data_IF_466490048147
#
_entry.id   IF_466490048147
#
_cell.length_a   1.000
_cell.length_b   1.000
_cell.length_c   1.000
_cell.angle_alpha   90.00
_cell.angle_beta   90.00
_cell.angle_gamma   90.00
#
_symmetry.space_group_name_H-M   'P 1'
#
loop_
_entity.id
_entity.type
_entity.pdbx_description
1 polymer ?
#
# COMPACT_ATOMS: atom_id res chain seq x y z
N UNK A 1 -13.93 -7.48 9.47
CA UNK A 1 -13.28 -7.76 7.72
C UNK A 1 -13.52 -6.25 7.70
N UNK A 2 -12.49 -5.67 6.60
CA UNK A 2 -12.86 -4.51 5.63
C UNK A 2 -12.95 -4.73 4.69
N UNK A 3 -13.64 -3.51 3.90
CA UNK A 3 -13.62 -4.04 1.99
C UNK A 3 -12.60 -4.19 1.06
N UNK A 4 -11.36 -3.49 2.05
CA UNK A 4 -10.28 -3.63 1.51
C UNK A 4 -9.65 -5.42 1.45
N UNK A 5 -9.97 -6.01 2.77
CA UNK A 5 -9.35 -7.38 2.83
C UNK A 5 -9.78 -8.08 1.75
N UNK A 6 -11.50 -7.73 1.33
CA UNK A 6 -12.18 -8.55 0.48
C UNK A 6 -12.25 -8.57 -0.44
N UNK A 7 -11.84 -7.39 -1.33
CA UNK A 7 -11.11 -7.23 -2.68
C UNK A 7 -10.36 -8.22 -2.83
N UNK A 8 -10.98 -8.57 -3.93
CA UNK A 8 -9.85 -9.76 -5.07
C UNK A 8 -9.18 -8.67 -6.07
N UNK A 9 -7.91 -8.82 -5.65
CA UNK A 9 -6.78 -7.86 -6.80
C UNK A 9 -6.02 -8.72 -7.15
N UNK A 10 -5.57 -8.44 -8.35
CA UNK A 10 -4.68 -9.03 -9.41
C UNK A 10 -3.69 -7.98 -9.56
N UNK A 11 -2.53 -7.74 -9.42
CA UNK A 11 -1.35 -7.36 -9.67
C UNK A 11 -0.46 -7.83 -10.89
N UNK A 12 -0.71 -6.76 -11.83
CA UNK A 12 0.23 -7.11 -13.57
C UNK A 12 1.93 -6.20 -13.00
N UNK A 13 2.94 -7.06 -13.21
CA UNK A 13 4.05 -6.14 -13.53
C UNK A 13 4.11 -5.58 -14.62
N UNK A 14 4.27 -4.15 -15.15
CA UNK A 14 4.58 -3.64 -16.04
C UNK A 14 6.01 -3.61 -16.40
N UNK A 15 6.89 -2.65 -15.63
CA UNK A 15 8.18 -2.92 -15.80
C UNK A 15 8.91 -2.28 -14.68
N UNK A 16 10.17 -2.78 -14.03
CA UNK A 16 11.47 -2.18 -13.02
C UNK A 16 10.50 -2.71 -11.82
N UNK A 17 9.79 -1.77 -11.04
CA UNK A 17 9.10 -1.73 -9.67
C UNK A 17 7.74 -1.17 -9.90
N UNK A 18 6.82 -0.93 -10.90
CA UNK A 18 5.94 -0.87 -11.47
C UNK A 18 5.08 -1.77 -11.44
N UNK A 19 3.46 -1.52 -11.10
CA UNK A 19 3.11 -2.26 -11.41
C UNK A 19 1.14 -1.46 -11.34
N UNK A 20 0.51 -2.72 -12.53
CA UNK A 20 -1.02 -2.36 -12.47
C UNK A 20 -1.84 -2.93 -11.43
N UNK A 21 -2.92 -2.17 -10.42
CA UNK A 21 -3.73 -3.03 -10.12
C UNK A 21 -5.01 -3.46 -11.07
N UNK A 22 -5.43 -4.54 -10.65
CA UNK A 22 -6.53 -5.24 -11.69
C UNK A 22 -7.70 -5.87 -10.25
N UNK A 23 -8.52 -4.83 -10.34
CA UNK A 23 -9.70 -4.99 -9.23
C UNK A 23 -9.67 -3.39 -8.41
N UNK A 24 -11.26 -3.00 -7.80
CA UNK A 24 -10.89 -1.97 -6.93
C UNK A 24 -10.89 -2.00 -5.27
N UNK A 25 -9.87 -1.50 -4.98
CA UNK A 25 -9.89 -1.75 -3.48
C UNK A 25 -10.53 -0.30 -2.62
N UNK A 26 -10.97 -0.40 -1.88
CA UNK A 26 -11.67 0.33 -1.04
C UNK A 26 -11.32 0.61 0.46
N UNK A 27 -10.70 1.49 1.16
CA UNK A 27 -10.28 1.51 2.49
C UNK A 27 -10.89 3.26 2.65
N UNK A 28 -10.84 2.81 4.10
CA UNK A 28 -11.88 3.71 5.32
C UNK A 28 -10.48 4.50 6.28
N UNK A 29 -9.99 5.56 5.62
CA UNK A 29 -8.45 6.27 6.39
C UNK A 29 -9.29 6.61 8.05
N UNK A 30 -8.31 6.19 9.24
CA UNK A 30 -7.64 6.77 10.40
C UNK A 30 -8.88 5.88 10.72
N UNK A 31 -10.12 5.41 11.01
CA UNK A 31 -11.09 5.34 11.75
C UNK A 31 -12.12 4.17 11.12
N UNK A 32 -12.31 2.84 11.11
CA UNK A 32 -13.54 2.29 10.71
C UNK A 32 -15.15 2.64 11.19
N UNK A 33 -15.63 3.28 10.45
CA UNK A 33 -16.57 4.26 10.33
C UNK A 33 -16.33 6.12 9.97
N UNK A 34 -15.53 6.06 9.98
CA UNK A 34 -14.75 7.70 9.90
C UNK A 34 -15.68 7.92 8.63
N UNK A 35 -15.92 7.80 7.42
CA UNK A 35 -16.40 8.34 6.76
C UNK A 35 -15.82 8.64 5.44
N UNK A 36 -13.85 8.28 5.84
CA UNK A 36 -13.27 8.99 4.92
C UNK A 36 -12.95 7.99 3.93
N UNK A 37 -13.35 7.90 2.39
CA UNK A 37 -13.25 6.78 2.12
C UNK A 37 -12.20 6.93 0.94
N UNK A 38 -11.49 6.12 0.68
CA UNK A 38 -10.43 6.11 -0.38
C UNK A 38 -10.83 5.22 -1.26
N UNK A 39 -10.52 5.01 -3.05
CA UNK A 39 -10.93 3.93 -3.49
C UNK A 39 -9.58 3.74 -4.47
N UNK A 40 -8.80 3.01 -4.79
CA UNK A 40 -8.09 2.33 -5.44
C UNK A 40 -8.75 1.49 -6.85
N UNK A 41 -8.83 2.60 -7.66
CA UNK A 41 -9.39 2.20 -9.49
C UNK A 41 -9.09 0.66 -10.02
N UNK A 42 -9.41 0.11 -10.56
CA UNK A 42 -9.26 -0.77 -11.69
C UNK A 42 -7.87 -0.16 -12.27
N UNK A 43 -7.16 -0.91 -12.71
CA UNK A 43 -6.02 -0.20 -13.47
C UNK A 43 -5.15 0.58 -13.39
N UNK A 44 -5.34 1.18 -11.74
CA UNK A 44 -3.73 1.69 -11.02
C UNK A 44 -2.90 1.51 -11.05
N UNK A 45 -2.14 2.47 -12.22
CA UNK A 45 -0.38 1.87 -11.69
C UNK A 45 0.34 2.85 -10.80
N UNK A 46 1.08 1.93 -10.25
CA UNK A 46 1.75 2.37 -8.45
C UNK A 46 3.03 1.75 -8.60
N UNK A 47 4.12 2.41 -8.17
CA UNK A 47 5.07 2.48 -7.71
C UNK A 47 6.03 1.50 -6.70
N UNK A 48 6.19 0.34 -6.61
CA UNK A 48 6.99 -0.13 -5.27
C UNK A 48 8.03 0.36 -4.68
N UNK A 49 7.95 0.97 -3.92
CA UNK A 49 9.02 1.65 -3.16
C UNK A 49 9.57 1.40 -2.27
N UNK A 50 9.64 0.30 -2.46
CA UNK A 50 10.85 -0.97 -1.61
C UNK A 50 12.77 -0.76 -1.79
N UNK A 51 13.11 -0.03 -0.27
CA UNK A 51 14.80 -0.08 -0.72
C UNK A 51 15.22 -1.81 -0.84
N UNK A 52 16.15 -1.24 -1.29
CA UNK A 52 16.85 -2.46 -2.13
C UNK A 52 17.66 -3.53 -1.09
N UNK A 53 18.06 -2.57 -0.15
CA UNK A 53 18.41 -3.21 1.36
C UNK A 53 17.18 -4.14 2.05
N UNK A 54 16.18 -3.42 1.79
CA UNK A 54 14.92 -3.90 2.42
C UNK A 54 14.42 -5.61 2.26
N UNK A 55 14.96 -5.38 0.36
CA UNK A 55 14.24 -6.51 -0.60
C UNK A 55 14.98 -7.85 0.36
N UNK A 56 15.83 -7.80 0.69
CA UNK A 56 15.81 -9.11 1.27
C UNK A 56 15.16 -9.78 2.51
N UNK A 57 14.81 -9.12 2.54
CA UNK A 57 14.02 -8.49 3.95
C UNK A 57 12.28 -9.20 3.78
N UNK A 58 11.64 -8.43 2.90
CA UNK A 58 10.55 -7.81 1.82
C UNK A 58 10.62 -7.85 0.74
N UNK A 59 9.35 -9.22 0.37
CA UNK A 59 9.65 -9.34 -1.30
C UNK A 59 8.84 -8.91 -2.03
N UNK A 60 9.52 -7.59 -2.83
CA UNK A 60 7.98 -6.67 -3.07
C UNK A 60 7.77 -7.23 -4.35
N UNK A 61 7.44 -8.51 -4.60
CA UNK A 61 6.20 -9.01 -5.47
C UNK A 61 4.88 -9.92 -4.36
N UNK A 62 5.12 -9.36 -3.13
CA UNK A 62 4.64 -10.52 -2.11
C UNK A 62 2.66 -9.56 -1.92
N UNK A 63 1.87 -9.81 -2.57
CA UNK A 63 0.65 -9.00 -2.61
C UNK A 63 0.33 -8.09 -1.70
N UNK A 64 0.66 -8.22 -0.40
CA UNK A 64 0.22 -8.01 1.05
C UNK A 64 1.15 -6.55 0.50
N UNK A 65 2.18 -6.44 0.05
CA UNK A 65 2.89 -4.88 -0.04
C UNK A 65 2.45 -4.54 -1.47
N UNK A 66 2.48 -5.00 -2.29
CA UNK A 66 1.82 -4.46 -3.53
C UNK A 66 0.37 -3.70 -2.93
N UNK A 67 -0.67 -4.15 -2.84
CA UNK A 67 -1.85 -3.63 -2.31
C UNK A 67 -1.40 -2.29 -1.27
N UNK A 68 -0.97 -2.51 -0.36
CA UNK A 68 -0.63 -1.42 0.09
C UNK A 68 0.61 -0.26 -0.18
N UNK A 69 1.06 -0.59 -0.98
CA UNK A 69 2.00 0.26 -2.21
C UNK A 69 0.55 1.04 -3.19
N UNK A 70 -0.01 0.82 -3.63
CA UNK A 70 -1.26 0.95 -4.53
C UNK A 70 -2.41 2.20 -3.21
N UNK A 71 -2.39 1.71 -2.49
CA UNK A 71 -3.20 2.59 -1.35
C UNK A 71 -2.04 3.69 -1.32
N UNK A 72 -1.00 3.79 -1.20
CA UNK A 72 0.00 4.63 -0.26
C UNK A 72 -0.11 5.58 -1.59
N UNK A 73 0.44 4.99 -2.56
CA UNK A 73 0.24 6.06 -4.26
C UNK A 73 -0.72 6.64 -4.21
N UNK A 74 -2.05 6.08 -4.26
CA UNK A 74 -3.49 7.20 -4.02
C UNK A 74 -3.59 7.75 -3.20
N UNK A 75 -3.24 7.62 -2.04
CA UNK A 75 -3.21 8.62 -1.24
C UNK A 75 -2.19 9.54 -1.43
N UNK A 76 -1.35 9.90 -2.16
CA UNK A 76 -0.47 10.76 -2.18
C UNK A 76 -0.87 11.71 -3.37
N UNK A 77 -0.98 10.92 -4.69
CA UNK A 77 -2.26 11.07 -5.64
C UNK A 77 -3.17 12.12 -5.35
N UNK A 78 -4.06 11.73 -4.12
CA UNK A 78 -5.33 12.50 -3.31
C UNK A 78 -4.65 13.51 -3.07
N UNK A 79 -3.67 14.25 -2.77
CA UNK A 79 -2.97 15.20 -1.59
C UNK A 79 -3.11 14.79 -0.55
N UNK A 80 -3.31 13.75 0.18
CA UNK A 80 -2.47 12.96 1.56
C UNK A 80 -1.23 13.27 1.71
N UNK A 81 -0.56 13.83 3.08
CA UNK A 81 0.47 14.05 3.33
C UNK A 81 1.35 12.04 3.46
N UNK A 82 2.65 12.44 3.37
CA UNK A 82 3.65 11.29 3.38
C UNK A 82 3.19 10.56 4.46
N UNK A 83 3.41 10.91 5.77
CA UNK A 83 2.96 10.37 7.03
C UNK A 83 1.53 9.94 7.25
N UNK A 84 0.74 10.44 6.78
CA UNK A 84 -0.36 10.16 7.01
C UNK A 84 -0.98 8.72 6.11
N UNK A 85 -0.20 8.66 4.67
CA UNK A 85 -0.08 7.98 3.84
C UNK A 85 0.29 6.69 4.46
N UNK A 86 1.78 6.87 4.67
CA UNK A 86 2.24 5.86 5.71
C UNK A 86 1.53 5.01 6.76
N UNK A 87 0.97 6.01 7.72
CA UNK A 87 0.29 5.39 8.36
C UNK A 87 -1.18 4.40 7.71
N UNK A 88 -1.90 4.99 7.01
CA UNK A 88 -2.55 3.99 6.04
C UNK A 88 -1.97 2.66 6.15
N UNK A 89 -0.97 2.46 5.15
CA UNK A 89 -0.33 1.43 4.68
C UNK A 89 -0.21 0.87 5.54
N UNK A 90 0.51 1.18 6.75
CA UNK A 90 0.97 0.20 8.09
C UNK A 90 -0.15 -0.65 8.58
N UNK A 91 -2.16 0.32 8.46
CA UNK A 91 -3.08 -0.24 9.48
C UNK A 91 -3.75 -1.48 8.06
N UNK A 92 -3.65 -1.19 6.21
CA UNK A 92 -3.02 -2.09 5.52
C UNK A 92 -2.71 -3.16 5.94
N UNK A 93 -1.38 -2.70 6.31
CA UNK A 93 -0.44 -4.22 6.30
C UNK A 93 -0.52 -4.81 7.47
N UNK A 94 -1.39 -4.70 8.35
CA UNK A 94 -1.79 -5.12 9.59
C UNK A 94 -3.07 -5.58 9.54
N UNK A 95 -4.08 -5.26 8.67
CA UNK A 95 -5.62 -5.84 8.11
C UNK A 95 -4.97 -7.52 7.38
N UNK A 96 -3.47 -6.96 6.10
CA UNK A 96 -3.35 -8.83 5.60
C UNK A 96 -2.32 -9.38 6.69
N UNK A 97 -2.13 -9.36 7.49
CA UNK A 97 -1.53 -10.36 8.99
C UNK A 97 -0.13 -9.92 8.71
N UNK A 98 0.20 -8.72 8.34
CA UNK A 98 1.69 -8.76 8.37
C UNK A 98 2.43 -8.30 9.64
N UNK A 99 3.27 -9.01 10.66
CA UNK A 99 3.45 -9.40 11.66
C UNK A 99 4.42 -7.53 11.94
N UNK A 100 4.33 -7.18 12.93
CA UNK A 100 4.30 -6.10 13.60
C UNK A 100 5.80 -5.40 13.55
N UNK A 101 6.79 -6.29 13.51
CA UNK A 101 8.47 -5.57 13.16
C UNK A 101 8.19 -5.17 11.69
N UNK A 102 8.10 -6.48 10.77
CA UNK A 102 7.86 -5.83 9.27
C UNK A 102 6.80 -4.94 9.31
N UNK A 103 6.17 -4.16 9.76
CA UNK A 103 5.15 -3.51 9.55
C UNK A 103 5.90 -2.29 10.18
N UNK A 104 6.86 -2.15 10.91
CA UNK A 104 7.21 -0.59 11.46
C UNK A 104 8.56 -0.14 10.42
N UNK A 105 9.17 -1.71 10.09
CA UNK A 105 10.37 -1.04 9.39
C UNK A 105 9.61 -0.61 7.60
N UNK A 106 8.76 -1.44 7.09
CA UNK A 106 7.96 -1.02 6.14
C UNK A 106 7.89 0.47 5.91
N UNK A 107 6.57 1.07 7.32
CA UNK A 107 6.15 2.30 7.79
C UNK A 107 7.01 3.56 7.86
N UNK A 108 8.45 3.49 8.25
CA UNK A 108 9.78 3.75 8.81
C UNK A 108 9.78 4.28 6.75
N UNK A 109 10.17 3.24 6.30
CA UNK A 109 11.10 3.36 4.88
C UNK A 109 9.91 4.43 3.74
N UNK A 110 8.40 4.01 4.24
CA UNK A 110 7.48 4.70 3.27
C UNK A 110 7.39 6.10 3.78
N UNK A 111 7.40 6.37 4.81
CA UNK A 111 7.18 7.68 5.35
C UNK A 111 8.53 8.50 4.95
N UNK A 112 9.71 8.26 5.46
CA UNK A 112 11.16 9.00 5.18
C UNK A 112 12.14 9.07 3.94
N UNK A 113 11.70 8.03 3.20
CA UNK A 113 12.15 7.34 1.94
C UNK A 113 11.23 7.85 0.78
N UNK A 114 11.43 8.83 -0.20
CA UNK A 114 11.30 9.25 -1.59
C UNK A 114 12.37 8.38 -2.35
N UNK A 115 11.85 7.24 -2.99
CA UNK A 115 13.22 6.55 -4.07
C UNK A 115 11.83 6.78 -5.35
N UNK A 116 12.67 7.90 -6.73
CA UNK A 116 12.83 8.44 -7.49
C UNK A 116 13.17 6.72 -8.44
#
# INVERSE_FOLDING_TARGET
MSAYTQAVVVFERLEGIQYRQHGATRWEIGAKGSGWWFEVRDGTVFDVSIPVLLRWIFDPHDPRYLKAAALHDELLRSGVDRITAAGASNAALAADGVSRPKRFAMTIAVAFYRFT
#
